data_IF_389799144318
#
_entry.id   IF_389799144318
#
_cell.length_a   1.000
_cell.length_b   1.000
_cell.length_c   1.000
_cell.angle_alpha   90.00
_cell.angle_beta   90.00
_cell.angle_gamma   90.00
#
_symmetry.space_group_name_H-M   'P 1'
#
loop_
_entity.id
_entity.type
_entity.pdbx_description
1 polymer ?
#
# COMPACT_ATOMS: atom_id res chain seq x y z
N UNK A 1 58.27 -19.20 -20.26
CA UNK A 1 58.89 -18.09 -19.70
C UNK A 1 58.78 -16.83 -20.74
N UNK A 2 57.91 -15.91 -20.30
CA UNK A 2 58.07 -14.01 -20.43
C UNK A 2 57.56 -13.51 -19.65
N UNK A 3 58.21 -12.35 -19.18
CA UNK A 3 58.61 -11.49 -18.31
C UNK A 3 57.21 -10.95 -18.75
N UNK A 4 56.41 -9.43 -18.36
CA UNK A 4 56.11 -8.31 -18.70
C UNK A 4 55.67 -7.62 -17.32
N UNK A 5 56.40 -6.74 -17.29
CA UNK A 5 56.60 -5.61 -15.91
C UNK A 5 55.28 -4.24 -15.82
N UNK A 6 54.82 -4.22 -14.70
CA UNK A 6 55.10 -3.48 -13.82
C UNK A 6 54.44 -1.34 -15.00
N UNK A 7 52.98 -1.64 -14.36
CA UNK A 7 53.28 0.48 -13.92
C UNK A 7 52.17 0.79 -12.31
N UNK A 8 53.17 1.38 -11.96
CA UNK A 8 53.02 2.17 -10.27
C UNK A 8 52.45 3.54 -10.64
N UNK A 9 51.19 3.84 -9.71
CA UNK A 9 50.06 4.81 -9.70
C UNK A 9 50.67 5.19 -8.27
N UNK A 10 51.41 6.73 -8.42
CA UNK A 10 52.32 7.20 -7.42
C UNK A 10 51.04 7.89 -7.16
N UNK A 11 50.88 8.03 -5.44
CA UNK A 11 50.29 8.58 -4.22
C UNK A 11 50.83 9.94 -3.56
N UNK A 12 50.54 11.16 -3.94
CA UNK A 12 51.39 12.29 -3.28
C UNK A 12 50.80 13.27 -2.82
N UNK A 13 50.68 13.46 -1.25
CA UNK A 13 50.83 14.80 -0.73
C UNK A 13 49.86 15.92 -1.17
N UNK A 14 48.94 16.63 -0.09
CA UNK A 14 49.64 17.19 0.95
C UNK A 14 48.81 17.80 2.51
N UNK A 15 49.58 18.32 3.62
CA UNK A 15 48.47 18.31 5.26
C UNK A 15 48.36 19.62 5.03
N UNK A 16 47.57 19.71 6.17
CA UNK A 16 47.27 20.35 7.31
C UNK A 16 47.59 21.89 7.33
N UNK A 17 46.20 22.54 8.09
CA UNK A 17 46.31 23.54 8.96
C UNK A 17 45.50 24.38 9.47
N UNK A 18 45.03 24.23 11.42
CA UNK A 18 44.99 24.85 12.60
C UNK A 18 44.81 26.32 12.09
N UNK A 19 43.92 26.80 12.87
CA UNK A 19 43.42 26.71 14.33
C UNK A 19 42.96 27.76 14.94
N UNK A 20 41.72 27.81 15.92
CA UNK A 20 41.36 29.25 16.71
C UNK A 20 40.88 30.26 15.85
N UNK A 21 39.85 31.33 16.15
CA UNK A 21 39.34 31.97 17.68
C UNK A 21 38.04 32.64 17.50
N UNK A 22 37.24 32.49 18.67
CA UNK A 22 36.28 33.39 19.38
C UNK A 22 36.39 34.80 18.99
N UNK A 23 35.25 35.50 18.46
CA UNK A 23 34.95 36.91 18.58
C UNK A 23 33.57 37.09 18.79
N UNK A 24 32.80 37.55 20.13
CA UNK A 24 31.96 37.93 20.10
C UNK A 24 31.64 39.26 19.39
N UNK A 25 29.78 39.47 19.26
CA UNK A 25 29.39 40.29 18.83
C UNK A 25 28.08 40.79 19.39
N UNK A 26 27.60 40.96 20.35
CA UNK A 26 25.87 40.65 20.63
C UNK A 26 25.18 42.24 19.76
N UNK A 27 24.43 41.84 19.20
CA UNK A 27 23.63 42.37 18.06
C UNK A 27 22.04 42.27 19.28
N UNK A 28 21.24 43.13 19.95
CA UNK A 28 20.19 43.20 20.09
C UNK A 28 19.17 43.77 19.24
N UNK A 29 18.63 42.67 18.84
CA UNK A 29 17.82 42.78 17.97
C UNK A 29 16.24 42.95 18.40
N UNK A 30 15.76 44.06 18.71
CA UNK A 30 14.48 44.49 19.33
C UNK A 30 12.83 43.77 18.76
N UNK A 31 12.12 43.19 19.41
CA UNK A 31 11.13 42.51 19.07
C UNK A 31 10.58 42.54 17.73
N UNK A 32 10.24 42.10 16.71
CA UNK A 32 9.10 41.89 15.73
C UNK A 32 8.70 40.33 15.76
N UNK A 33 7.00 40.49 15.73
CA UNK A 33 6.94 39.33 16.24
C UNK A 33 7.00 38.08 14.58
N UNK A 34 8.20 37.74 14.63
CA UNK A 34 8.55 36.20 13.88
C UNK A 34 6.73 35.79 13.69
N UNK A 35 6.15 35.68 12.35
CA UNK A 35 5.25 34.34 12.09
C UNK A 35 6.10 33.29 12.00
N UNK A 36 6.17 32.48 12.74
CA UNK A 36 6.77 31.07 13.01
C UNK A 36 5.49 30.77 11.99
N UNK A 37 5.49 30.21 10.79
CA UNK A 37 4.99 29.59 9.76
C UNK A 37 4.73 28.13 10.41
N UNK A 38 3.89 27.90 11.23
CA UNK A 38 3.64 26.69 11.69
C UNK A 38 4.33 25.60 10.87
N UNK A 39 5.28 25.18 10.90
CA UNK A 39 6.12 24.06 10.49
C UNK A 39 4.84 22.84 10.58
N UNK A 40 3.75 22.54 10.06
CA UNK A 40 2.99 21.48 9.59
C UNK A 40 3.64 21.25 8.03
N UNK A 41 5.22 20.53 8.78
CA UNK A 41 6.10 19.87 8.25
C UNK A 41 5.25 18.54 7.60
N UNK A 42 5.07 18.24 6.60
CA UNK A 42 4.97 17.00 5.83
C UNK A 42 3.79 16.63 6.42
N UNK A 43 2.58 16.99 5.73
CA UNK A 43 1.95 15.37 5.85
C UNK A 43 2.56 14.45 4.16
N UNK A 44 3.11 14.01 4.41
CA UNK A 44 3.68 12.81 3.40
C UNK A 44 2.13 12.06 2.97
N UNK A 45 1.82 12.59 2.17
CA UNK A 45 0.54 11.78 1.33
C UNK A 45 1.03 10.43 1.12
N UNK A 46 0.30 9.36 1.57
CA UNK A 46 0.46 8.04 1.47
C UNK A 46 -0.68 7.99 0.66
N UNK A 47 -0.11 7.37 -0.58
CA UNK A 47 -1.51 6.93 -1.96
C UNK A 47 -1.55 5.58 -1.89
N UNK A 48 -2.57 5.68 -0.75
CA UNK A 48 -2.76 3.53 -0.95
C UNK A 48 -4.88 4.25 -1.75
N UNK A 49 -4.63 3.00 -2.84
CA UNK A 49 -6.12 3.54 -3.41
C UNK A 49 -6.35 1.96 -4.10
N UNK A 50 -7.29 1.70 -4.78
CA UNK A 50 -7.98 0.78 -5.28
C UNK A 50 -7.44 0.60 -7.02
N UNK A 51 -7.30 0.16 -7.68
CA UNK A 51 -8.12 -0.23 -9.33
C UNK A 51 -8.31 -1.50 -10.00
N UNK A 52 -8.71 -1.27 -11.27
CA UNK A 52 -9.82 -2.40 -11.81
C UNK A 52 -10.85 -2.57 -11.09
N UNK A 53 -11.77 -3.96 -11.44
CA UNK A 53 -12.51 -3.98 -10.72
C UNK A 53 -12.61 -4.39 -9.11
N UNK A 54 -12.70 -3.37 -8.38
CA UNK A 54 -12.68 -3.30 -6.76
C UNK A 54 -14.14 -2.35 -6.29
N UNK A 55 -14.67 -2.75 -5.74
CA UNK A 55 -15.46 -2.32 -4.92
C UNK A 55 -15.25 -2.50 -3.11
N UNK A 56 -16.29 -1.51 -2.76
CA UNK A 56 -16.42 -2.02 -1.05
C UNK A 56 -17.46 -2.46 -0.65
N UNK A 57 -17.50 -3.80 -0.10
CA UNK A 57 -18.44 -4.41 0.19
C UNK A 57 -18.42 -5.06 1.82
N UNK A 58 -19.39 -4.37 2.49
CA UNK A 58 -19.78 -4.90 4.15
C UNK A 58 -18.11 -4.35 5.00
N UNK A 59 -17.42 -3.52 4.56
CA UNK A 59 -16.05 -2.88 5.51
C UNK A 59 -15.24 -3.70 4.82
N UNK A 60 -14.99 -4.18 3.43
CA UNK A 60 -14.47 -5.39 2.99
C UNK A 60 -13.82 -4.40 1.45
N UNK A 61 -12.71 -4.98 0.61
CA UNK A 61 -12.22 -4.88 -0.46
C UNK A 61 -12.85 -5.92 -1.53
N UNK A 62 -14.04 -5.62 -2.02
CA UNK A 62 -14.20 -6.53 -3.27
C UNK A 62 -13.62 -6.52 -3.87
N UNK A 63 -13.16 -7.74 -4.46
CA UNK A 63 -12.07 -7.60 -5.48
C UNK A 63 -12.56 -8.96 -6.70
N UNK A 64 -12.72 -8.49 -8.15
CA UNK A 64 -13.63 -9.23 -8.70
C UNK A 64 -12.54 -9.20 -9.86
N UNK A 65 -12.26 -10.81 -10.57
CA UNK A 65 -11.33 -10.69 -11.70
C UNK A 65 -12.38 -11.05 -12.47
N UNK A 66 -12.72 -11.11 -13.33
CA UNK A 66 -14.00 -11.68 -14.77
C UNK A 66 -13.11 -11.76 -16.21
N UNK A 67 -13.43 -12.74 -17.17
CA UNK A 67 -13.16 -13.25 -18.48
C UNK A 67 -14.15 -12.14 -19.21
N UNK A 68 -14.80 -11.55 -18.91
CA UNK A 68 -15.97 -10.84 -19.63
C UNK A 68 -15.98 -9.33 -19.31
N UNK A 69 -16.09 -8.91 -18.09
CA UNK A 69 -16.04 -7.43 -17.83
C UNK A 69 -14.96 -7.23 -17.48
N UNK A 70 -14.04 -7.18 -16.42
CA UNK A 70 -12.59 -6.78 -16.17
C UNK A 70 -11.80 -8.25 -16.08
N UNK A 71 -10.61 -8.15 -16.52
CA UNK A 71 -10.15 -9.67 -16.08
C UNK A 71 -8.89 -9.15 -14.88
N UNK A 72 -8.93 -8.52 -14.09
CA UNK A 72 -8.20 -7.90 -13.04
C UNK A 72 -8.59 -7.17 -12.30
N UNK A 73 -8.55 -7.19 -11.08
CA UNK A 73 -8.62 -5.76 -9.70
C UNK A 73 -7.27 -5.96 -8.91
N UNK A 74 -7.66 -4.42 -8.28
CA UNK A 74 -6.35 -4.95 -6.77
C UNK A 74 -6.60 -3.50 -5.90
N UNK A 75 -5.32 -3.80 -4.79
CA UNK A 75 -5.29 -2.69 -3.89
C UNK A 75 -3.59 -2.21 -4.28
N UNK A 76 -3.18 -1.09 -4.13
CA UNK A 76 -2.17 -1.08 -4.38
C UNK A 76 -1.87 0.19 -3.08
N UNK A 77 -0.49 0.03 -2.72
CA UNK A 77 0.10 1.16 -2.02
C UNK A 77 1.31 1.89 -2.54
N UNK A 78 1.31 3.10 -2.70
CA UNK A 78 2.61 4.17 -3.36
C UNK A 78 3.50 4.62 -2.54
N UNK A 79 4.71 3.91 -1.98
CA UNK A 79 5.74 4.82 -1.47
C UNK A 79 6.23 5.93 -1.97
N UNK A 80 6.30 7.18 -1.08
CA UNK A 80 7.47 8.28 -0.72
C UNK A 80 8.54 7.49 -1.57
N UNK A 81 8.88 8.04 -2.55
CA UNK A 81 10.40 7.84 -3.43
C UNK A 81 11.68 7.65 -2.11
N UNK A 82 12.00 6.28 -2.31
CA UNK A 82 13.26 6.28 -1.14
C UNK A 82 12.98 6.09 0.22
N UNK A 83 11.43 6.24 0.64
CA UNK A 83 10.74 5.61 2.06
C UNK A 83 10.63 4.14 1.91
N UNK A 84 10.80 3.23 0.88
CA UNK A 84 10.57 2.08 1.57
C UNK A 84 11.60 1.32 0.53
N UNK A 85 12.07 0.44 1.14
CA UNK A 85 13.24 -0.66 0.48
C UNK A 85 12.83 -1.96 0.89
N UNK A 86 13.98 -2.88 -0.38
CA UNK A 86 13.69 -4.46 -0.02
C UNK A 86 13.80 -4.81 1.46
N UNK A 87 15.10 -4.27 2.09
CA UNK A 87 15.60 -4.74 3.43
C UNK A 87 14.87 -3.66 4.33
N UNK A 88 13.77 -2.79 3.94
CA UNK A 88 13.30 -2.02 5.27
C UNK A 88 11.47 -2.68 5.02
N UNK A 89 11.00 -3.43 3.81
CA UNK A 89 10.03 -4.07 4.24
C UNK A 89 9.79 -5.57 4.83
N UNK A 90 9.28 -5.49 6.48
CA UNK A 90 9.36 -5.89 7.51
C UNK A 90 8.02 -6.41 7.36
N UNK A 91 6.86 -6.60 7.16
CA UNK A 91 5.48 -7.10 7.24
C UNK A 91 5.19 -6.86 5.88
N UNK A 92 4.73 -7.67 5.04
CA UNK A 92 4.01 -7.74 3.55
C UNK A 92 2.64 -8.84 4.25
N UNK A 93 1.37 -8.17 4.57
CA UNK A 93 0.31 -9.47 4.60
C UNK A 93 -0.85 -8.52 4.27
N UNK A 94 -1.86 -9.76 4.25
CA UNK A 94 -3.44 -9.61 3.84
C UNK A 94 -4.24 -11.10 4.69
N UNK A 95 -5.15 -9.76 5.12
CA UNK A 95 -6.33 -10.51 5.82
C UNK A 95 -7.30 -10.87 4.48
N UNK A 96 -7.53 -12.74 4.05
CA UNK A 96 -8.69 -12.39 2.54
C UNK A 96 -9.57 -13.68 2.89
N UNK A 97 -10.33 -13.56 1.77
CA UNK A 97 -11.43 -14.88 1.73
C UNK A 97 -11.53 -14.71 0.24
N UNK A 98 -11.15 -16.32 -0.44
CA UNK A 98 -11.85 -16.40 -1.77
C UNK A 98 -13.35 -17.06 -1.77
N UNK A 99 -14.18 -15.94 -2.17
CA UNK A 99 -15.41 -16.13 -2.08
C UNK A 99 -15.90 -16.90 -3.56
N UNK A 100 -15.30 -16.57 -4.58
CA UNK A 100 -15.38 -17.31 -5.90
C UNK A 100 -14.16 -17.67 -6.40
N UNK A 101 -14.13 -19.07 -7.20
CA UNK A 101 -12.57 -19.94 -7.76
C UNK A 101 -12.06 -20.15 -7.41
N UNK A 102 -10.77 -20.25 -7.33
CA UNK A 102 -9.47 -20.88 -7.00
C UNK A 102 -8.43 -20.06 -7.07
N UNK A 103 -7.10 -20.30 -6.42
CA UNK A 103 -6.05 -19.63 -6.99
C UNK A 103 -5.63 -20.30 -8.28
N UNK A 104 -4.73 -19.53 -8.89
CA UNK A 104 -4.49 -19.76 -10.47
C UNK A 104 -4.29 -18.77 -11.44
N UNK A 105 -3.65 -19.02 -12.12
CA UNK A 105 -3.47 -18.22 -13.44
C UNK A 105 -2.50 -16.47 -13.07
N UNK A 106 -1.29 -16.88 -11.64
CA UNK A 106 -0.42 -16.24 -11.08
C UNK A 106 -1.33 -15.16 -10.25
N UNK A 107 -2.31 -15.41 -9.50
CA UNK A 107 -2.86 -14.57 -8.48
C UNK A 107 -3.81 -15.19 -7.53
N UNK A 108 -4.32 -15.15 -6.39
CA UNK A 108 -3.64 -13.47 -6.01
C UNK A 108 -2.06 -13.45 -5.43
N UNK A 109 -1.70 -12.55 -5.79
CA UNK A 109 -0.32 -11.95 -5.27
C UNK A 109 0.31 -10.51 -4.81
N UNK A 110 1.09 -10.55 -4.03
CA UNK A 110 1.42 -9.15 -4.10
C UNK A 110 2.90 -9.36 -4.93
N UNK A 111 2.91 -7.78 -5.54
CA UNK A 111 3.64 -7.61 -6.89
C UNK A 111 4.42 -5.89 -6.38
N UNK A 112 5.52 -6.01 -5.84
CA UNK A 112 6.64 -5.04 -5.82
C UNK A 112 7.38 -4.57 -7.15
N UNK A 113 7.36 -2.77 -6.96
CA UNK A 113 7.70 -2.23 -8.47
C UNK A 113 9.18 -1.86 -7.72
N UNK A 114 10.01 -2.03 -8.75
CA UNK A 114 11.22 -1.11 -8.15
C UNK A 114 11.18 0.08 -8.29
N UNK A 115 11.96 0.98 -7.41
CA UNK A 115 12.08 2.40 -7.77
C UNK A 115 12.26 3.67 -9.28
N UNK A 116 12.66 2.21 -10.35
CA UNK A 116 12.52 2.98 -11.64
C UNK A 116 11.55 2.54 -12.10
N UNK A 117 9.89 1.60 -11.64
CA UNK A 117 9.32 1.01 -12.38
C UNK A 117 9.33 0.37 -13.44
N UNK A 118 11.04 -0.34 -13.69
CA UNK A 118 11.19 -1.30 -14.59
C UNK A 118 11.08 -2.68 -14.75
N UNK A 119 11.28 -2.90 -13.08
CA UNK A 119 11.00 -4.43 -12.98
C UNK A 119 10.00 -4.71 -11.70
N UNK A 120 9.85 -5.67 -11.31
CA UNK A 120 8.72 -5.84 -10.72
C UNK A 120 9.18 -7.90 -10.34
N UNK A 121 8.66 -7.84 -8.85
CA UNK A 121 8.66 -8.73 -7.78
C UNK A 121 7.19 -9.31 -7.65
N UNK A 122 7.02 -11.03 -7.70
CA UNK A 122 5.91 -11.60 -7.48
C UNK A 122 5.87 -12.31 -6.60
N UNK A 123 4.96 -12.00 -5.51
CA UNK A 123 4.91 -12.82 -3.98
C UNK A 123 3.40 -13.61 -4.26
N UNK A 124 3.29 -14.81 -5.11
CA UNK A 124 2.15 -15.70 -5.13
C UNK A 124 1.74 -15.94 -3.52
N UNK A 125 0.76 -16.16 -3.24
CA UNK A 125 -0.40 -16.68 -2.18
C UNK A 125 -0.24 -18.11 -2.50
N UNK A 126 -0.46 -18.44 -1.26
CA UNK A 126 -0.91 -20.26 -1.43
C UNK A 126 0.42 -20.92 -0.36
N UNK A 127 0.57 -22.03 -1.03
CA UNK A 127 0.95 -22.93 -0.23
C UNK A 127 2.53 -23.50 -1.18
N UNK A 128 3.65 -23.01 -1.75
CA UNK A 128 5.11 -22.93 -2.52
C UNK A 128 5.64 -24.14 -2.01
N UNK A 129 5.17 -25.34 -1.61
CA UNK A 129 6.41 -26.38 -1.44
C UNK A 129 6.73 -26.95 -2.51
N UNK A 130 8.12 -26.39 -2.94
CA UNK A 130 8.31 -27.10 -4.30
C UNK A 130 8.40 -26.07 -5.66
N UNK A 131 7.79 -24.90 -5.31
CA UNK A 131 8.03 -23.83 -6.77
C UNK A 131 6.96 -24.12 -7.80
N UNK A 132 5.50 -23.54 -6.94
CA UNK A 132 4.39 -23.76 -8.03
C UNK A 132 3.21 -23.88 -7.69
N UNK A 133 2.95 -24.62 -6.49
CA UNK A 133 1.43 -25.06 -6.15
C UNK A 133 0.77 -23.66 -5.42
N UNK A 134 -0.20 -22.90 -6.67
CA UNK A 134 -0.96 -21.90 -6.32
C UNK A 134 -2.14 -22.21 -5.54
N UNK A 135 -2.02 -22.87 -4.44
CA UNK A 135 -3.75 -23.55 -4.13
C UNK A 135 -3.63 -22.56 -3.03
N UNK A 136 -5.33 -22.51 -2.78
CA UNK A 136 -6.04 -21.88 -1.62
C UNK A 136 -5.39 -22.15 -0.58
N UNK A 137 -4.58 -21.85 0.61
CA UNK A 137 -4.78 -22.88 1.46
C UNK A 137 -5.84 -22.99 2.45
N UNK A 138 -6.85 -22.39 2.25
CA UNK A 138 -7.76 -21.91 3.24
C UNK A 138 -9.26 -22.42 2.27
N UNK A 139 -9.97 -22.71 3.02
CA UNK A 139 -11.14 -23.23 2.14
C UNK A 139 -11.96 -21.78 1.82
N UNK A 140 -12.88 -22.03 0.47
CA UNK A 140 -13.50 -20.57 -0.13
C UNK A 140 -14.45 -20.42 1.33
N UNK A 141 -14.70 -18.70 0.92
CA UNK A 141 -16.21 -18.55 2.29
C UNK A 141 -15.63 -18.25 3.49
N UNK A 142 -13.92 -18.25 4.01
CA UNK A 142 -13.05 -18.74 4.88
C UNK A 142 -12.28 -17.16 5.29
N UNK A 143 -12.54 -15.81 5.78
CA UNK A 143 -11.33 -15.50 6.03
C UNK A 143 -10.00 -16.02 6.73
N UNK A 144 -8.73 -16.11 6.05
CA UNK A 144 -7.66 -16.10 6.85
C UNK A 144 -6.95 -15.31 6.44
N UNK A 145 -5.56 -15.81 7.04
CA UNK A 145 -4.09 -14.78 6.59
C UNK A 145 -3.33 -15.14 5.96
N UNK A 146 -2.57 -14.38 4.77
CA UNK A 146 -1.23 -14.74 4.39
C UNK A 146 -0.51 -15.18 5.33
N UNK A 147 -0.08 -15.02 6.67
CA UNK A 147 0.54 -14.52 7.32
C UNK A 147 1.79 -13.33 6.64
N UNK A 148 3.35 -13.14 7.36
CA UNK A 148 4.38 -12.23 6.33
C UNK A 148 5.22 -12.93 4.79
N UNK A 149 4.70 -12.42 4.50
CA UNK A 149 5.49 -12.78 2.86
C UNK A 149 6.77 -12.07 3.11
N UNK A 150 7.04 -10.97 3.73
CA UNK A 150 8.68 -10.56 4.04
C UNK A 150 9.27 -11.17 5.22
N UNK A 151 8.80 -12.00 6.08
CA UNK A 151 9.70 -13.08 6.48
C UNK A 151 10.78 -13.59 6.12
N UNK A 152 11.88 -13.18 6.82
CA UNK A 152 13.53 -13.79 6.29
C UNK A 152 13.72 -14.83 6.83
N UNK A 153 12.85 -15.63 8.02
CA UNK A 153 13.00 -16.97 8.11
C UNK A 153 11.86 -17.46 7.71
N UNK A 154 11.15 -17.51 6.85
CA UNK A 154 10.79 -18.28 6.12
C UNK A 154 11.14 -19.02 4.92
N UNK A 155 11.26 -20.29 4.67
CA UNK A 155 11.62 -21.59 3.86
C UNK A 155 10.77 -21.41 2.67
N UNK A 156 9.66 -20.54 2.67
CA UNK A 156 8.45 -21.18 1.43
C UNK A 156 9.36 -20.19 0.26
N UNK A 157 9.16 -20.97 -1.18
CA UNK A 157 9.59 -20.42 -2.50
C UNK A 157 8.48 -19.04 -2.85
N UNK A 158 8.34 -18.06 -2.19
CA UNK A 158 7.42 -17.28 -3.04
C UNK A 158 7.68 -16.67 -3.99
N UNK A 159 8.82 -16.21 -4.16
CA UNK A 159 9.31 -15.02 -5.41
C UNK A 159 9.65 -15.07 -6.37
N UNK A 160 9.66 -14.99 -7.17
CA UNK A 160 9.36 -14.34 -8.81
C UNK A 160 9.72 -12.76 -9.35
N UNK A 161 11.28 -13.11 -9.67
CA UNK A 161 11.65 -11.53 -10.09
C UNK A 161 11.42 -11.78 -11.76
N UNK A 162 10.92 -10.54 -12.15
CA UNK A 162 10.58 -10.13 -13.60
C UNK A 162 11.29 -8.73 -13.43
N UNK A 163 12.83 -8.77 -13.62
CA UNK A 163 13.83 -7.62 -13.57
C UNK A 163 14.15 -6.38 -12.56
N UNK A 164 13.26 -7.03 -11.13
CA UNK A 164 13.11 -6.00 -10.26
C UNK A 164 15.27 -5.70 -9.72
N UNK A 165 15.16 -4.29 -10.09
CA UNK A 165 16.31 -3.78 -9.89
C UNK A 165 17.64 -4.74 -10.69
N UNK A 166 17.14 -5.23 -12.09
CA UNK A 166 17.80 -5.85 -12.67
C UNK A 166 17.79 -7.73 -12.44
N UNK A 167 17.30 -7.96 -11.42
CA UNK A 167 17.68 -9.41 -11.20
C UNK A 167 16.31 -9.81 -11.66
N UNK A 168 16.41 -11.61 -12.28
CA UNK A 168 15.40 -11.76 -13.02
C UNK A 168 16.08 -13.82 -12.88
N UNK A 169 14.52 -14.19 -12.02
CA UNK A 169 14.04 -15.54 -11.57
C UNK A 169 12.89 -16.15 -12.26
N UNK A 170 12.75 -15.42 -13.75
CA UNK A 170 11.36 -16.16 -14.42
C UNK A 170 11.20 -17.69 -14.12
N UNK A 171 10.52 -18.05 -13.86
CA UNK A 171 9.80 -19.89 -13.37
C UNK A 171 10.47 -20.64 -12.16
N UNK A 172 11.58 -19.28 -11.42
CA UNK A 172 12.24 -20.69 -10.21
C UNK A 172 11.98 -19.44 -8.90
N UNK A 173 11.23 -20.32 -8.30
CA UNK A 173 10.77 -19.18 -7.27
C UNK A 173 11.93 -19.56 -6.18
N UNK A 174 12.41 -18.44 -5.59
CA UNK A 174 13.36 -18.03 -4.41
C UNK A 174 12.66 -17.75 -3.10
N UNK A 175 13.25 -17.73 -2.14
CA UNK A 175 12.68 -17.33 -0.75
C UNK A 175 13.04 -15.59 -0.83
N UNK A 176 11.93 -15.06 0.10
CA UNK A 176 12.32 -13.45 0.54
C UNK A 176 13.70 -13.16 0.98
N UNK A 177 14.15 -14.18 1.59
CA UNK A 177 15.70 -14.01 2.07
C UNK A 177 16.74 -13.96 0.74
N UNK A 178 16.79 -14.95 0.29
CA UNK A 178 17.46 -15.50 -1.41
C UNK A 178 16.77 -14.10 -2.67
N UNK A 179 16.34 -13.71 -2.35
CA UNK A 179 15.45 -12.52 -3.64
C UNK A 179 16.25 -11.02 -2.53
N UNK A 180 16.01 -11.03 -1.75
CA UNK A 180 17.01 -9.77 -0.57
C UNK A 180 18.31 -9.92 -1.05
N UNK A 181 18.76 -10.88 -0.95
CA UNK A 181 19.75 -11.36 -1.12
C UNK A 181 20.49 -10.77 -2.48
N UNK A 182 19.87 -11.34 -3.51
CA UNK A 182 20.10 -11.31 -4.88
C UNK A 182 20.29 -9.59 -5.38
N UNK A 183 18.64 -9.31 -5.18
CA UNK A 183 18.37 -7.55 -5.35
C UNK A 183 19.34 -6.43 -4.37
N UNK A 184 19.67 -6.66 -3.17
CA UNK A 184 20.23 -5.94 -1.98
C UNK A 184 19.45 -5.22 -1.16
N UNK A 185 19.66 -4.94 -0.21
CA UNK A 185 19.00 -4.47 1.19
C UNK A 185 18.64 -3.09 0.58
N UNK A 186 19.31 -2.38 -0.01
CA UNK A 186 19.18 -0.84 -0.07
C UNK A 186 17.97 -0.90 -1.27
N UNK A 187 17.69 -1.56 -2.43
CA UNK A 187 16.66 -1.60 -3.55
C UNK A 187 15.36 -0.84 -3.11
N UNK A 188 14.82 -0.09 -3.90
CA UNK A 188 14.20 1.23 -3.23
C UNK A 188 12.61 -0.01 -3.86
N UNK A 189 11.81 0.13 -3.43
CA UNK A 189 10.44 -0.19 -3.21
C UNK A 189 9.49 0.96 -3.95
N UNK A 190 8.95 1.26 -5.18
CA UNK A 190 8.18 2.04 -5.68
C UNK A 190 6.53 1.98 -5.16
N UNK A 191 6.04 0.40 -5.54
CA UNK A 191 4.72 0.60 -5.28
C UNK A 191 4.68 -1.21 -4.93
N UNK A 192 4.28 -1.11 -3.71
CA UNK A 192 3.39 -2.74 -3.45
C UNK A 192 2.06 -2.76 -3.74
N UNK A 193 1.53 -3.76 -4.20
CA UNK A 193 0.62 -4.27 -4.91
C UNK A 193 -0.02 -5.25 -4.25
N UNK A 194 -1.30 -5.54 -4.08
CA UNK A 194 -2.51 -6.48 -4.15
C UNK A 194 -3.32 -6.76 -5.90
N UNK A 195 -2.90 -7.96 -5.88
CA UNK A 195 -3.36 -8.41 -7.36
C UNK A 195 -4.48 -9.28 -7.50
N UNK A 196 -5.30 -9.44 -7.96
CA UNK A 196 -6.40 -10.67 -8.55
C UNK A 196 -6.65 -10.51 -10.05
N UNK A 197 -5.52 -11.42 -10.61
CA UNK A 197 -5.41 -10.89 -12.13
C UNK A 197 -5.80 -11.84 -13.35
N UNK A 198 -6.07 -13.29 -12.34
CA UNK A 198 -6.61 -14.22 -13.23
C UNK A 198 -7.83 -14.30 -13.79
N UNK A 199 -8.33 -13.37 -14.20
CA UNK A 199 -9.80 -13.25 -14.68
C UNK A 199 -9.41 -13.56 -16.64
N UNK A 200 -8.24 -13.82 -16.78
CA UNK A 200 -7.91 -14.24 -18.25
C UNK A 200 -8.67 -15.36 -18.33
N UNK A 201 -8.36 -16.16 -17.41
CA UNK A 201 -8.84 -17.84 -17.53
C UNK A 201 -10.16 -18.02 -17.07
N UNK A 202 -10.58 -17.56 -15.80
CA UNK A 202 -11.45 -18.05 -14.82
C UNK A 202 -12.16 -16.87 -13.78
N UNK A 203 -13.64 -16.78 -13.93
CA UNK A 203 -13.83 -15.73 -12.56
C UNK A 203 -13.37 -15.83 -11.32
N UNK A 204 -12.25 -14.92 -10.53
CA UNK A 204 -11.95 -15.31 -8.78
C UNK A 204 -12.67 -13.64 -8.62
N UNK A 205 -12.77 -14.19 -7.30
CA UNK A 205 -13.77 -12.98 -6.39
C UNK A 205 -12.89 -13.46 -5.21
N UNK A 206 -12.26 -12.16 -4.60
CA UNK A 206 -11.46 -11.73 -3.34
C UNK A 206 -11.89 -11.11 -2.35
N UNK A 207 -12.20 -11.10 -1.53
CA UNK A 207 -12.56 -10.19 -0.03
C UNK A 207 -11.11 -9.86 0.37
N UNK A 208 -10.69 -8.34 0.44
CA UNK A 208 -9.90 -8.59 1.84
C UNK A 208 -10.09 -7.50 2.46
N UNK A 209 -10.38 -8.11 3.77
CA UNK A 209 -10.38 -7.02 5.39
C UNK A 209 -9.16 -6.17 5.69
N UNK A 210 -8.03 -6.85 5.71
CA UNK A 210 -6.74 -5.59 5.27
C UNK A 210 -6.23 -6.25 4.44
N UNK A 211 -5.14 -5.06 3.85
CA UNK A 211 -3.74 -5.33 4.14
C UNK A 211 -2.56 -4.27 4.13
N UNK A 212 -1.51 -4.86 4.38
CA UNK A 212 -0.28 -4.28 5.30
C UNK A 212 0.81 -4.46 4.67
N UNK A 213 1.46 -3.16 4.50
CA UNK A 213 2.92 -3.28 4.72
C UNK A 213 3.74 -2.08 6.10
N UNK A 214 4.57 -2.88 6.17
CA UNK A 214 5.22 -2.81 7.35
C UNK A 214 3.72 -2.54 8.31
N UNK A 215 4.09 -1.31 9.08
CA UNK A 215 3.32 -0.68 10.15
C UNK A 215 2.15 -0.43 9.65
N UNK A 216 1.44 0.09 8.81
CA UNK A 216 0.78 0.77 7.88
C UNK A 216 -0.53 -0.64 7.72
N UNK A 217 -1.83 -0.49 8.18
CA UNK A 217 -2.84 -1.53 7.89
C UNK A 217 -3.88 -0.55 7.14
N UNK A 218 -4.02 -0.92 6.20
CA UNK A 218 -5.13 -0.68 4.77
C UNK A 218 -6.49 -1.48 5.35
N UNK A 219 -7.83 -0.73 5.47
CA UNK A 219 -8.43 -1.68 5.53
C UNK A 219 -9.85 -0.49 4.66
N UNK A 220 -10.96 -1.04 4.35
CA UNK A 220 -12.08 -0.63 3.31
C UNK A 220 -12.76 0.41 4.39
N UNK A 221 -13.09 1.69 4.40
CA UNK A 221 -13.61 2.11 5.58
C UNK A 221 -15.37 1.35 5.29
N UNK A 222 -15.39 1.65 6.24
CA UNK A 222 -17.17 0.86 6.43
C UNK A 222 -17.87 1.99 5.70
N UNK A 223 -19.12 1.71 4.46
CA UNK A 223 -19.99 2.49 4.00
C UNK A 223 -20.79 3.56 4.83
N UNK A 224 -20.57 4.70 4.63
CA UNK A 224 -21.12 5.78 5.39
C UNK A 224 -22.40 5.33 5.94
N UNK A 225 -22.87 4.90 7.30
CA UNK A 225 -24.35 4.72 7.14
C UNK A 225 -24.89 6.66 7.15
N UNK A 226 -25.86 6.43 6.33
CA UNK A 226 -26.36 7.62 5.91
C UNK A 226 -27.20 8.19 7.16
N UNK A 227 -26.80 9.11 8.22
CA UNK A 227 -27.36 9.12 9.28
C UNK A 227 -28.81 9.82 8.88
N UNK A 228 -29.45 9.33 9.98
CA UNK A 228 -31.31 8.94 9.71
C UNK A 228 -31.54 10.19 9.00
N UNK A 229 -31.89 10.97 7.98
CA UNK A 229 -32.52 11.95 7.69
C UNK A 229 -33.58 12.67 8.80
N UNK A 230 -33.30 13.60 9.95
CA UNK A 230 -33.96 13.63 10.69
C UNK A 230 -34.97 14.34 10.19
N UNK A 231 -35.99 13.69 10.18
CA UNK A 231 -37.27 13.92 8.91
C UNK A 231 -38.31 15.50 10.32
N UNK A 232 -37.50 16.31 9.92
CA UNK A 232 -38.28 17.57 10.50
C UNK A 232 -39.30 17.61 9.86
N UNK A 233 -40.73 16.85 10.93
CA UNK A 233 -41.97 16.51 11.06
C UNK A 233 -42.22 17.49 11.80
N UNK A 234 -41.62 18.75 12.39
CA UNK A 234 -42.57 19.29 13.59
C UNK A 234 -42.78 20.50 12.81
N UNK A 235 -43.81 21.20 12.20
CA UNK A 235 -44.06 22.15 12.41
C UNK A 235 -44.94 22.95 11.15
N UNK A 236 -45.17 22.32 10.63
CA UNK A 236 -45.81 23.13 9.39
C UNK A 236 -47.80 22.37 9.48
N UNK A 237 -47.79 22.01 10.39
CA UNK A 237 -49.22 21.43 10.68
C UNK A 237 -50.34 22.58 10.72
N UNK A 238 -50.86 22.29 9.15
CA UNK A 238 -52.00 23.15 8.53
C UNK A 238 -53.07 23.17 9.84
N UNK A 239 -52.88 22.92 11.01
CA UNK A 239 -53.92 23.06 12.10
C UNK A 239 -53.75 24.64 12.73
N UNK A 240 -52.37 25.18 11.95
CA UNK A 240 -51.83 26.37 12.68
C UNK A 240 -53.09 27.78 12.00
N UNK A 241 -53.36 27.45 10.83
CA UNK A 241 -53.94 28.65 9.94
C UNK A 241 -55.68 28.35 10.04
N UNK A 242 -56.20 27.37 10.45
CA UNK A 242 -58.04 27.13 10.88
C UNK A 242 -58.48 27.93 12.37
N UNK A 243 -57.37 27.99 12.94
CA UNK A 243 -57.95 28.24 14.30
C UNK A 243 -58.02 29.73 14.18
N UNK A 244 -57.49 30.51 13.64
CA UNK A 244 -57.16 32.00 13.82
C UNK A 244 -58.66 32.90 13.13
N UNK A 245 -59.12 31.94 11.76
CA UNK A 245 -60.39 32.19 11.34
C UNK A 245 -61.63 32.62 12.11
N UNK A 246 -61.73 31.80 12.90
CA UNK A 246 -63.43 31.73 14.09
C UNK A 246 -63.03 32.77 15.32
N UNK A 247 -62.42 33.31 15.51
CA UNK A 247 -62.16 34.29 16.32
C UNK A 247 -62.94 35.72 16.47
N UNK A 248 -63.09 36.16 15.05
CA UNK A 248 -63.52 37.42 14.62
C UNK A 248 -64.92 37.66 14.09
N UNK A 249 -65.88 36.27 14.24
CA UNK A 249 -67.32 36.73 14.14
C UNK A 249 -68.04 36.88 14.94
N UNK A 250 -67.78 36.79 16.41
CA UNK A 250 -68.80 36.55 17.57
C UNK A 250 -68.45 37.84 18.68
N UNK A 251 -67.66 39.02 17.92
CA UNK A 251 -67.94 40.51 18.94
C UNK A 251 -68.40 41.00 17.34
N UNK A 252 -69.77 41.61 17.33
CA UNK A 252 -70.35 42.66 17.27
C UNK A 252 -71.86 42.23 17.32
N UNK A 253 -72.83 42.24 18.49
CA UNK A 253 -74.29 43.10 18.50
C UNK A 253 -73.83 44.63 18.98
#
# INVERSE_FOLDING_TARGET
>A
MTKLAWSLLIVSHKKRGNLYEIFHSGIALRGRPVFRPCCCAGQRRWVFGTYGSTTVNGGNFDIVSNPTTMPYGGLYYHADPGSLTVGGLTTLSATYDMTTGSFGAGSPRFTLFDAAETGSAYLYFGTPLGGGSFTNPSPNNVFSSTGNYADLASLDLRVESNGFNGYNNQNHYVTFADFLASVGRASGISYVFLDLDGGYATTQELLIASFRVNAEKFTAAPAAVPEPMTLTLFGAGLAGAAALRRRKKMQKA
#
